data_IF_313647739957
#
_entry.id   IF_313647739957
#
_cell.length_a   1.000
_cell.length_b   1.000
_cell.length_c   1.000
_cell.angle_alpha   90.00
_cell.angle_beta   90.00
_cell.angle_gamma   90.00
#
_symmetry.space_group_name_H-M   'P 1'
#
loop_
_entity.id
_entity.type
_entity.pdbx_description
1 polymer ?
#
# COMPACT_ATOMS: atom_id res chain seq x y z
N UNK A 1 12.17 14.81 -13.29
CA UNK A 1 12.88 13.80 -14.14
C UNK A 1 13.48 13.57 -13.49
N UNK A 2 13.62 12.01 -13.24
CA UNK A 2 14.69 11.46 -12.33
C UNK A 2 16.07 11.71 -12.54
N UNK A 3 16.46 11.60 -11.24
CA UNK A 3 18.06 11.95 -11.20
C UNK A 3 18.71 10.82 -10.53
N UNK A 4 19.79 10.63 -11.23
CA UNK A 4 20.52 9.77 -10.91
C UNK A 4 22.42 9.85 -10.39
N UNK A 5 22.43 9.39 -9.09
CA UNK A 5 24.03 9.73 -8.72
C UNK A 5 24.69 8.73 -8.64
N UNK A 6 25.74 9.36 -9.16
CA UNK A 6 26.97 8.55 -9.12
C UNK A 6 28.46 8.47 -8.05
N UNK A 7 29.34 7.96 -8.01
CA UNK A 7 30.53 7.85 -6.99
C UNK A 7 31.62 7.26 -7.52
N UNK A 8 32.46 8.50 -7.73
CA UNK A 8 33.70 8.12 -7.87
C UNK A 8 34.59 6.42 -7.11
N UNK A 9 34.93 5.42 -7.80
CA UNK A 9 35.42 4.59 -6.80
C UNK A 9 36.78 4.90 -6.58
N UNK A 10 37.41 5.48 -6.97
CA UNK A 10 39.16 5.98 -6.55
C UNK A 10 38.84 7.45 -5.37
N UNK A 11 38.42 8.60 -5.28
CA UNK A 11 38.61 9.55 -5.14
C UNK A 11 37.17 10.45 -4.25
N UNK A 12 36.19 9.35 -4.33
CA UNK A 12 34.83 9.38 -3.85
C UNK A 12 33.83 10.85 -4.21
N UNK A 13 34.48 10.84 -4.95
CA UNK A 13 33.33 12.29 -5.16
C UNK A 13 32.06 11.80 -6.12
N UNK A 14 30.94 12.98 -5.82
CA UNK A 14 29.69 12.59 -6.45
C UNK A 14 29.47 12.95 -7.19
N UNK A 15 28.44 13.06 -8.22
CA UNK A 15 28.07 13.76 -9.49
C UNK A 15 26.58 13.28 -9.58
N UNK A 16 26.07 14.27 -9.89
CA UNK A 16 24.49 13.55 -10.18
C UNK A 16 24.08 14.01 -11.55
N UNK A 17 23.44 13.22 -12.24
CA UNK A 17 22.70 13.36 -13.40
C UNK A 17 21.12 13.45 -13.37
N UNK A 18 20.80 14.45 -14.20
CA UNK A 18 19.11 14.23 -14.46
C UNK A 18 19.12 13.75 -15.76
N UNK A 19 18.52 12.74 -15.97
CA UNK A 19 17.86 12.32 -17.38
C UNK A 19 16.53 11.83 -17.25
N UNK A 20 16.10 11.10 -18.47
CA UNK A 20 14.38 10.82 -18.47
C UNK A 20 15.08 8.82 -18.36
N UNK A 21 14.04 8.17 -17.83
CA UNK A 21 14.19 6.82 -17.85
C UNK A 21 14.08 6.33 -19.09
N UNK A 22 13.30 6.61 -19.78
CA UNK A 22 13.23 5.70 -21.12
C UNK A 22 15.11 6.33 -22.14
N UNK A 23 15.14 7.66 -21.83
CA UNK A 23 16.93 7.79 -22.41
C UNK A 23 18.14 7.29 -21.55
N UNK A 24 17.63 6.92 -20.24
CA UNK A 24 18.57 5.81 -19.03
C UNK A 24 18.81 4.62 -19.38
N UNK A 25 17.43 4.18 -19.88
CA UNK A 25 17.81 2.78 -20.51
C UNK A 25 18.38 2.64 -21.60
N UNK A 26 18.46 3.14 -22.77
CA UNK A 26 18.76 3.31 -23.91
C UNK A 26 20.55 3.44 -23.95
N UNK A 27 20.56 4.56 -23.51
CA UNK A 27 21.98 5.58 -23.21
C UNK A 27 21.89 5.90 -22.02
N UNK A 28 22.83 5.00 -20.66
CA UNK A 28 22.74 6.01 -19.50
C UNK A 28 24.12 7.05 -19.89
N UNK A 29 23.81 8.03 -19.08
CA UNK A 29 24.95 9.40 -19.11
C UNK A 29 25.74 9.07 -17.59
N UNK A 30 26.73 8.68 -17.99
CA UNK A 30 27.83 8.12 -17.24
C UNK A 30 29.18 8.76 -16.71
N UNK A 31 29.18 9.61 -15.87
CA UNK A 31 30.48 10.79 -15.25
C UNK A 31 31.45 9.85 -15.37
N UNK A 32 32.66 10.58 -15.43
CA UNK A 32 34.25 9.98 -15.45
C UNK A 32 34.95 10.80 -14.87
N UNK A 33 35.24 10.02 -14.02
CA UNK A 33 36.29 10.70 -12.46
C UNK A 33 37.47 10.10 -12.35
N UNK A 34 38.34 10.18 -12.06
CA UNK A 34 40.13 9.87 -12.37
C UNK A 34 40.24 8.38 -13.34
N UNK A 35 40.17 8.86 -14.61
CA UNK A 35 40.47 8.01 -15.54
C UNK A 35 39.13 6.21 -15.56
N UNK A 36 38.38 6.37 -14.84
CA UNK A 36 36.88 5.80 -14.52
C UNK A 36 35.85 6.36 -14.31
N UNK A 37 35.12 5.14 -14.84
CA UNK A 37 33.50 5.18 -14.94
C UNK A 37 32.91 5.38 -13.52
N UNK A 38 32.21 6.23 -13.40
CA UNK A 38 31.76 6.30 -11.89
C UNK A 38 30.34 5.21 -11.79
N UNK A 39 30.49 4.69 -10.50
CA UNK A 39 29.68 3.68 -10.61
C UNK A 39 28.39 4.68 -10.04
N UNK A 40 26.73 3.84 -10.07
CA UNK A 40 25.53 4.53 -9.59
C UNK A 40 25.61 4.01 -8.37
N UNK A 41 25.28 5.26 -7.70
CA UNK A 41 24.75 5.01 -6.49
C UNK A 41 23.30 4.84 -6.34
N UNK A 42 22.61 4.02 -5.58
CA UNK A 42 21.37 4.29 -5.07
C UNK A 42 21.31 4.86 -3.85
N UNK A 43 20.84 6.01 -4.05
CA UNK A 43 20.56 6.62 -2.40
C UNK A 43 18.97 6.08 -2.18
N UNK A 44 19.02 5.10 -1.37
CA UNK A 44 18.09 4.67 -1.20
C UNK A 44 17.95 5.70 -0.21
N UNK A 45 16.70 6.55 -0.18
CA UNK A 45 15.75 7.66 0.68
C UNK A 45 15.88 7.35 2.15
N UNK A 46 16.48 7.12 3.05
CA UNK A 46 16.40 6.68 4.30
C UNK A 46 14.95 6.17 4.66
N UNK A 47 13.98 6.95 4.85
CA UNK A 47 12.75 7.03 4.98
C UNK A 47 12.24 5.85 3.81
N UNK A 48 12.60 5.00 3.03
CA UNK A 48 11.90 4.04 2.71
C UNK A 48 12.95 2.74 2.41
N UNK A 49 13.89 2.84 3.55
CA UNK A 49 14.35 1.30 4.12
C UNK A 49 13.72 1.07 4.60
N UNK A 50 13.31 -0.18 4.71
CA UNK A 50 12.56 -1.73 5.03
C UNK A 50 12.21 -1.79 6.51
N UNK A 51 13.73 -1.13 6.95
CA UNK A 51 14.21 -0.34 8.80
C UNK A 51 13.60 0.18 8.77
N UNK A 52 13.25 1.68 8.48
CA UNK A 52 13.06 3.28 8.37
C UNK A 52 10.89 3.08 8.58
N UNK A 53 10.35 1.89 8.15
CA UNK A 53 9.12 1.83 8.17
C UNK A 53 8.28 1.38 9.13
N UNK A 54 7.74 1.94 10.25
CA UNK A 54 7.35 1.18 10.79
C UNK A 54 5.85 0.55 11.07
N UNK A 55 5.48 0.07 9.23
CA UNK A 55 4.53 -0.77 9.24
C UNK A 55 5.14 -1.96 8.58
N UNK A 56 6.91 -1.99 8.14
CA UNK A 56 7.49 -3.27 8.37
C UNK A 56 7.67 -4.05 9.13
N UNK A 57 6.85 -5.04 9.33
CA UNK A 57 7.61 -6.63 10.21
C UNK A 57 6.68 -6.13 11.26
N UNK A 58 7.20 -6.73 12.73
CA UNK A 58 6.16 -6.67 13.96
C UNK A 58 6.86 -5.82 14.64
N UNK A 59 7.39 -4.69 13.83
CA UNK A 59 7.75 -3.81 14.52
C UNK A 59 7.34 -2.41 15.18
N UNK A 60 5.71 -2.36 14.94
CA UNK A 60 4.15 -1.65 15.50
C UNK A 60 4.08 -2.20 16.92
N UNK A 61 4.29 -3.46 16.93
CA UNK A 61 4.26 -4.32 18.57
C UNK A 61 5.62 -3.75 19.36
N UNK A 62 6.60 -3.38 18.97
CA UNK A 62 7.80 -3.09 19.62
C UNK A 62 7.56 -2.15 21.13
N UNK A 63 7.54 -2.57 22.11
CA UNK A 63 6.99 -1.41 23.41
C UNK A 63 5.53 -1.24 23.62
N UNK A 64 4.65 -2.12 23.08
CA UNK A 64 3.73 -1.94 22.89
C UNK A 64 2.30 -2.63 24.22
N UNK A 65 1.76 -2.11 24.90
CA UNK A 65 1.15 -2.16 26.39
C UNK A 65 -0.04 -1.89 26.00
N UNK A 66 -0.96 -2.91 26.68
CA UNK A 66 -2.27 -2.58 27.20
C UNK A 66 -3.01 -1.49 28.11
N UNK A 67 -4.14 -0.70 28.22
CA UNK A 67 -4.47 -0.16 28.73
C UNK A 67 -4.41 -0.45 30.24
N UNK A 68 -4.42 -1.87 30.45
CA UNK A 68 -4.19 -2.58 31.73
C UNK A 68 -2.39 -2.70 31.80
N UNK A 69 -1.83 -2.49 31.64
CA UNK A 69 -0.31 -2.21 31.52
C UNK A 69 0.07 -3.89 31.36
N UNK A 70 -0.78 -4.73 29.95
CA UNK A 70 -0.13 -6.09 29.40
C UNK A 70 1.21 -5.62 29.00
N UNK A 71 1.86 -6.31 28.64
CA UNK A 71 2.77 -6.97 27.17
C UNK A 71 2.36 -7.19 26.49
N UNK A 72 1.81 -6.50 25.37
CA UNK A 72 1.45 -6.71 23.56
C UNK A 72 2.48 -6.66 22.70
N UNK A 73 3.43 -6.70 23.33
CA UNK A 73 4.86 -6.62 22.34
C UNK A 73 5.42 -7.30 21.16
N UNK A 74 4.51 -7.99 20.76
CA UNK A 74 4.60 -8.69 19.80
C UNK A 74 3.28 -9.52 19.27
N UNK A 75 2.67 -9.44 17.87
CA UNK A 75 1.72 -10.33 17.70
C UNK A 75 1.01 -11.51 17.76
N UNK A 76 1.72 -12.26 18.87
CA UNK A 76 1.43 -13.37 19.61
C UNK A 76 0.78 -12.83 20.53
N UNK A 77 1.40 -12.26 21.78
CA UNK A 77 0.81 -11.31 22.74
C UNK A 77 -0.43 -10.94 22.59
N UNK A 78 -0.39 -9.83 21.35
CA UNK A 78 -1.50 -9.18 20.96
C UNK A 78 -2.79 -10.33 20.78
N UNK A 79 -2.17 -11.05 20.03
CA UNK A 79 -4.00 -11.79 19.70
C UNK A 79 -4.17 -12.64 20.93
N UNK A 80 -3.38 -13.25 21.61
CA UNK A 80 -3.78 -13.77 22.92
C UNK A 80 -4.40 -12.89 24.11
N UNK A 81 -3.77 -11.61 24.09
CA UNK A 81 -4.76 -10.55 24.84
C UNK A 81 -6.24 -10.08 24.56
N UNK A 82 -6.30 -10.83 23.37
CA UNK A 82 -7.65 -9.96 22.62
C UNK A 82 -8.81 -11.51 22.87
N UNK A 83 -8.09 -12.68 22.54
CA UNK A 83 -8.82 -13.63 22.96
C UNK A 83 -9.47 -13.93 24.31
N UNK A 84 -8.34 -13.58 25.17
CA UNK A 84 -8.80 -13.60 26.87
C UNK A 84 -9.56 -12.14 27.21
N UNK A 85 -9.84 -11.17 26.46
CA UNK A 85 -10.71 -10.11 26.50
C UNK A 85 -11.61 -9.88 26.05
N UNK A 86 -12.36 -10.81 25.16
CA UNK A 86 -12.76 -11.15 24.16
C UNK A 86 -13.42 -10.08 23.40
N UNK A 87 -11.98 -9.92 22.57
CA UNK A 87 -12.22 -8.60 21.64
C UNK A 87 -11.62 -9.39 20.49
N UNK A 88 -12.32 -8.96 19.52
CA UNK A 88 -11.84 -9.65 17.79
C UNK A 88 -10.47 -9.03 17.39
N UNK A 89 -9.84 -9.86 16.75
CA UNK A 89 -8.62 -10.00 15.65
C UNK A 89 -8.63 -9.61 14.54
N UNK A 90 -8.17 -8.99 13.50
CA UNK A 90 -8.51 -8.91 11.94
C UNK A 90 -8.21 -10.51 11.82
N UNK A 91 -7.64 -11.50 11.82
CA UNK A 91 -7.31 -12.93 11.81
C UNK A 91 -8.59 -13.04 12.05
N UNK A 92 -9.69 -13.10 13.16
CA UNK A 92 -10.69 -13.67 13.20
C UNK A 92 -11.95 -13.76 12.00
N UNK A 93 -11.59 -12.78 10.90
CA UNK A 93 -12.53 -12.62 9.89
C UNK A 93 -12.03 -12.88 8.33
N UNK A 94 -10.98 -14.13 8.64
CA UNK A 94 -10.22 -14.55 7.52
C UNK A 94 -10.90 -14.69 5.99
N UNK A 95 -12.11 -15.23 6.38
CA UNK A 95 -12.97 -15.83 5.45
C UNK A 95 -14.00 -14.78 4.84
N UNK A 96 -14.22 -14.05 5.85
CA UNK A 96 -15.33 -12.94 5.62
C UNK A 96 -14.94 -11.82 4.66
N UNK A 97 -13.83 -12.04 4.58
CA UNK A 97 -13.10 -11.01 3.68
C UNK A 97 -13.04 -11.39 2.05
N UNK A 98 -13.02 -12.83 1.91
CA UNK A 98 -13.36 -13.64 0.58
C UNK A 98 -14.01 -13.43 0.44
N UNK A 99 -15.29 -14.01 1.30
CA UNK A 99 -16.83 -13.64 0.54
C UNK A 99 -17.02 -12.47 0.48
N UNK A 100 -16.75 -11.20 1.21
CA UNK A 100 -16.98 -9.95 0.34
C UNK A 100 -16.15 -9.44 -0.36
N UNK A 101 -15.37 -9.82 -0.80
CA UNK A 101 -14.54 -9.59 -1.97
C UNK A 101 -15.34 -10.19 -3.17
N UNK A 102 -15.38 -11.43 -3.05
CA UNK A 102 -16.55 -11.83 -4.29
C UNK A 102 -17.74 -11.42 -4.20
N UNK A 103 -18.83 -11.17 -3.51
CA UNK A 103 -20.14 -9.91 -3.25
C UNK A 103 -19.98 -8.62 -4.11
N UNK A 104 -18.43 -7.97 -3.92
CA UNK A 104 -18.35 -6.92 -4.10
C UNK A 104 -17.90 -7.07 -6.48
N UNK A 105 -17.44 -8.40 -6.31
CA UNK A 105 -16.93 -8.66 -7.35
C UNK A 105 -18.17 -8.96 -8.52
N UNK A 106 -19.00 -9.83 -7.75
CA UNK A 106 -20.71 -10.33 -8.41
C UNK A 106 -21.68 -9.03 -8.77
N UNK A 107 -21.73 -8.00 -7.46
CA UNK A 107 -22.02 -6.58 -7.66
C UNK A 107 -21.44 -5.89 -8.78
N UNK A 108 -20.22 -5.79 -9.23
CA UNK A 108 -19.49 -4.79 -10.06
C UNK A 108 -20.19 -5.50 -11.31
N UNK A 109 -20.13 -6.52 -11.59
CA UNK A 109 -19.94 -7.61 -12.81
C UNK A 109 -21.85 -7.66 -13.21
N UNK A 110 -22.61 -7.13 -12.46
CA UNK A 110 -23.90 -6.92 -12.81
C UNK A 110 -24.90 -8.02 -12.42
N UNK A 111 -24.40 -9.23 -11.87
CA UNK A 111 -25.13 -10.29 -11.76
C UNK A 111 -26.05 -10.26 -10.51
N UNK A 112 -26.39 -9.02 -9.77
CA UNK A 112 -27.57 -8.74 -8.82
C UNK A 112 -28.33 -7.71 -9.88
N UNK A 113 -28.05 -7.01 -10.70
CA UNK A 113 -29.00 -6.04 -12.01
C UNK A 113 -30.05 -6.93 -12.41
N UNK A 114 -31.61 -6.87 -11.64
CA UNK A 114 -32.46 -7.42 -12.11
C UNK A 114 -33.41 -5.74 -12.97
N UNK A 115 -32.94 -5.76 -14.21
CA UNK A 115 -33.24 -4.84 -15.54
C UNK A 115 -34.52 -4.30 -15.26
N UNK A 116 -35.56 -5.78 -14.78
CA UNK A 116 -37.27 -5.67 -15.16
C UNK A 116 -37.68 -4.43 -13.80
N UNK A 117 -37.11 -5.40 -13.02
CA UNK A 117 -37.82 -4.62 -11.76
C UNK A 117 -37.04 -3.12 -11.46
N UNK A 118 -35.63 -2.36 -11.65
CA UNK A 118 -35.35 -1.63 -11.98
C UNK A 118 -36.42 -0.75 -13.06
N UNK A 119 -36.66 -0.75 -13.92
CA UNK A 119 -37.57 -0.63 -15.22
C UNK A 119 -39.10 -0.13 -14.15
N UNK A 120 -39.32 -0.93 -13.58
CA UNK A 120 -40.32 -0.94 -12.87
C UNK A 120 -40.46 0.04 -11.77
N UNK A 121 -39.56 -0.02 -10.70
CA UNK A 121 -39.36 0.86 -9.93
C UNK A 121 -39.17 2.37 -10.69
N UNK A 122 -38.48 2.60 -11.78
CA UNK A 122 -38.05 4.29 -12.08
C UNK A 122 -39.80 4.36 -12.80
N UNK A 123 -40.65 3.40 -13.48
CA UNK A 123 -41.92 3.93 -13.53
C UNK A 123 -42.58 4.32 -12.60
N UNK A 124 -42.90 3.25 -11.26
CA UNK A 124 -43.52 4.07 -10.16
C UNK A 124 -42.82 5.31 -9.46
N UNK A 125 -41.59 5.30 -9.77
CA UNK A 125 -40.96 6.60 -8.82
C UNK A 125 -41.66 8.20 -10.06
N UNK A 126 -40.90 8.05 -11.37
CA UNK A 126 -42.07 8.65 -12.06
C UNK A 126 -43.66 9.30 -11.78
N UNK A 127 -44.37 7.88 -12.22
CA UNK A 127 -46.25 8.24 -11.94
C UNK A 127 -46.65 9.12 -10.72
N UNK A 128 -45.46 8.85 -9.30
CA UNK A 128 -45.78 9.44 -7.72
C UNK A 128 -44.82 10.52 -8.00
N UNK A 129 -44.12 11.28 -8.77
CA UNK A 129 -43.80 12.41 -8.56
C UNK A 129 -44.77 13.43 -9.60
N UNK A 130 -45.55 12.86 -10.72
CA UNK A 130 -46.23 13.75 -11.58
C UNK A 130 -47.77 13.65 -10.87
N UNK A 131 -47.51 13.38 -9.76
CA UNK A 131 -49.23 13.12 -8.84
C UNK A 131 -49.28 14.23 -7.60
N UNK A 132 -47.82 14.65 -7.57
CA UNK A 132 -47.29 15.64 -6.40
C UNK A 132 -47.78 17.01 -6.60
N UNK A 133 -47.29 17.19 -7.93
CA UNK A 133 -47.73 18.36 -8.95
C UNK A 133 -49.49 19.24 -9.16
#
# INVERSE_FOLDING_TARGET
MPTYDYRCPRCGSTASVIQSMSEYTRQPKRPVCCADVMERRLSVVPAFSGLANALAGDRHYDGLRAPDGTDISSRTKHREYMARTGLTATSDFKDQWAVAAKERADYRQGTFQDAELREEVARQVHTAVAKTE
#
